data_IF_613364847553
#
_entry.id   IF_613364847553
#
_cell.length_a   1.000
_cell.length_b   1.000
_cell.length_c   1.000
_cell.angle_alpha   90.00
_cell.angle_beta   90.00
_cell.angle_gamma   90.00
#
_symmetry.space_group_name_H-M   'P 1'
#
loop_
_entity.id
_entity.type
_entity.pdbx_description
1 polymer ?
#
# COMPACT_ATOMS: atom_id res chain seq x y z
N UNK A 1 -2.63 31.95 -4.97
CA UNK A 1 -3.51 31.13 -4.34
C UNK A 1 -3.15 30.52 -2.99
N UNK A 2 -4.14 30.60 -1.81
CA UNK A 2 -3.38 30.22 -0.20
C UNK A 2 -4.61 29.25 -0.19
N UNK A 3 -3.90 28.21 1.06
CA UNK A 3 -4.46 27.57 1.30
C UNK A 3 -5.50 28.35 2.69
N UNK A 4 -6.93 27.87 2.37
CA UNK A 4 -8.08 28.52 3.59
C UNK A 4 -8.87 27.63 4.97
N UNK A 5 -8.86 26.00 4.16
CA UNK A 5 -8.94 25.20 4.90
C UNK A 5 -8.75 23.90 4.91
N UNK A 6 -8.86 22.71 5.65
CA UNK A 6 -8.49 21.26 5.32
C UNK A 6 -9.57 20.42 6.04
N UNK A 7 -10.78 19.92 5.53
CA UNK A 7 -11.39 18.85 5.52
C UNK A 7 -11.21 18.21 5.85
N UNK A 8 -11.52 17.46 6.89
CA UNK A 8 -10.39 15.94 7.27
C UNK A 8 -12.00 14.93 7.41
N UNK A 9 -11.71 13.49 6.87
CA UNK A 9 -12.74 12.74 6.63
C UNK A 9 -12.53 11.48 7.29
N UNK A 10 -13.62 10.83 7.83
CA UNK A 10 -13.19 9.81 8.31
C UNK A 10 -14.24 8.81 7.51
N UNK A 11 -14.18 7.75 6.49
CA UNK A 11 -14.79 7.51 5.81
C UNK A 11 -15.53 6.40 6.29
N UNK A 12 -16.66 6.11 5.90
CA UNK A 12 -17.75 4.59 6.58
C UNK A 12 -17.87 3.72 4.95
N UNK A 13 -17.22 2.93 4.68
CA UNK A 13 -17.92 1.93 3.72
C UNK A 13 -19.30 1.27 4.33
N UNK A 14 -20.11 1.03 3.09
CA UNK A 14 -21.00 0.15 3.83
C UNK A 14 -21.02 -1.30 4.55
N UNK A 15 -20.16 -2.03 4.19
CA UNK A 15 -20.09 -3.23 4.56
C UNK A 15 -18.55 -3.48 5.51
N UNK A 16 -18.13 -2.91 5.34
CA UNK A 16 -17.00 -3.59 6.09
C UNK A 16 -16.81 -2.88 7.72
N UNK A 17 -16.13 -3.38 8.57
CA UNK A 17 -15.57 -3.31 9.66
C UNK A 17 -15.12 -1.72 10.16
N UNK A 18 -15.58 -1.29 11.15
CA UNK A 18 -14.46 -0.32 11.48
C UNK A 18 -13.03 -0.24 11.67
N UNK A 19 -12.39 -1.25 11.44
CA UNK A 19 -11.03 -1.56 11.48
C UNK A 19 -10.49 -1.27 9.86
N UNK A 20 -11.32 -1.15 9.27
CA UNK A 20 -10.57 -0.70 7.65
C UNK A 20 -11.79 1.31 6.97
N UNK A 21 -11.77 1.84 8.15
CA UNK A 21 -11.62 3.30 8.26
C UNK A 21 -10.75 3.99 7.53
N UNK A 22 -10.82 4.54 6.39
CA UNK A 22 -9.96 5.30 5.18
C UNK A 22 -10.12 6.99 5.59
N UNK A 23 -8.83 7.33 6.05
CA UNK A 23 -8.54 8.90 6.63
C UNK A 23 -8.05 9.62 5.84
N UNK A 24 -8.67 10.95 5.01
CA UNK A 24 -9.04 11.37 3.46
C UNK A 24 -8.93 12.76 4.40
N UNK A 25 -8.03 13.73 3.74
CA UNK A 25 -8.60 15.08 3.49
C UNK A 25 -8.69 15.73 2.30
N UNK A 26 -9.39 16.84 2.29
CA UNK A 26 -9.68 17.87 1.72
C UNK A 26 -9.19 19.36 1.87
N UNK A 27 -7.82 19.57 0.90
CA UNK A 27 -7.76 21.00 1.15
C UNK A 27 -7.74 21.94 -0.07
N UNK A 28 -8.73 22.98 1.25
CA UNK A 28 -9.49 24.14 -0.01
C UNK A 28 -8.47 25.28 -0.19
N UNK A 29 -8.45 26.35 -0.80
CA UNK A 29 -7.74 27.10 -1.02
C UNK A 29 -8.88 28.29 -1.10
N UNK A 30 -8.21 29.84 -1.66
CA UNK A 30 -9.04 31.19 -2.11
C UNK A 30 -9.07 31.11 -3.22
N UNK A 31 -9.02 30.00 -4.27
CA UNK A 31 -9.46 30.00 -5.33
C UNK A 31 -11.08 28.62 -5.26
N UNK A 32 -10.83 28.47 -6.36
CA UNK A 32 -12.29 27.10 -6.74
C UNK A 32 -11.46 25.36 -6.57
N UNK A 33 -10.07 26.16 -6.62
CA UNK A 33 -9.54 24.92 -6.56
C UNK A 33 -8.94 23.99 -5.33
N UNK A 34 -9.02 22.44 -5.50
CA UNK A 34 -9.08 21.90 -3.79
C UNK A 34 -8.13 21.04 -4.59
N UNK A 35 -7.56 19.44 -3.21
CA UNK A 35 -7.11 18.83 -3.62
C UNK A 35 -7.32 17.53 -2.31
N UNK A 36 -7.74 15.98 -2.75
CA UNK A 36 -7.71 15.14 -2.12
C UNK A 36 -6.47 14.75 -1.48
N UNK A 37 -6.34 13.77 -0.37
CA UNK A 37 -5.06 12.91 -0.24
C UNK A 37 -5.49 12.13 0.94
N UNK A 38 -5.25 10.86 1.39
CA UNK A 38 -5.43 9.88 2.22
C UNK A 38 -4.32 9.62 3.10
N UNK A 39 -4.70 9.23 4.52
CA UNK A 39 -3.33 8.17 5.54
C UNK A 39 -3.57 7.01 5.40
N UNK A 40 -2.61 6.51 5.17
CA UNK A 40 -2.65 5.08 5.47
C UNK A 40 -2.73 4.09 6.85
N UNK A 41 -3.78 4.52 7.66
CA UNK A 41 -4.03 4.52 8.79
C UNK A 41 -5.05 3.41 9.01
N UNK A 42 -5.81 3.05 7.49
CA UNK A 42 -7.26 2.57 8.00
C UNK A 42 -7.31 1.10 8.54
N UNK A 43 -5.98 -0.12 8.50
CA UNK A 43 -6.17 -1.16 8.77
C UNK A 43 -5.95 -1.08 10.47
N UNK A 44 -6.71 -2.00 11.58
CA UNK A 44 -6.14 -1.62 12.64
C UNK A 44 -6.65 -0.86 13.90
N UNK A 45 -5.81 -0.16 14.94
CA UNK A 45 -6.16 1.04 15.72
C UNK A 45 -5.76 2.46 15.39
N UNK A 46 -5.39 2.56 14.02
CA UNK A 46 -4.70 4.01 14.05
C UNK A 46 -5.35 5.13 13.38
N UNK A 47 -6.35 4.67 12.52
CA UNK A 47 -7.08 5.88 12.16
C UNK A 47 -7.59 6.99 12.06
N UNK A 48 -8.18 7.28 13.99
CA UNK A 48 -8.29 8.61 14.46
C UNK A 48 -7.28 9.32 14.66
N UNK A 49 -6.40 8.67 15.40
CA UNK A 49 -4.97 9.02 15.74
C UNK A 49 -4.35 9.56 14.54
N UNK A 50 -4.59 9.09 13.20
CA UNK A 50 -3.88 10.03 11.84
C UNK A 50 -5.26 10.87 11.70
N UNK A 51 -6.31 10.76 11.51
CA UNK A 51 -7.58 12.03 11.15
C UNK A 51 -6.77 13.44 12.73
N UNK A 52 -6.67 13.05 13.96
CA UNK A 52 -6.21 14.15 14.40
C UNK A 52 -5.18 14.72 14.12
N UNK A 53 -3.80 13.61 13.53
CA UNK A 53 -2.83 13.89 13.62
C UNK A 53 -2.49 15.37 12.11
N UNK A 54 -3.66 15.27 11.25
CA UNK A 54 -3.85 15.96 9.98
C UNK A 54 -4.04 17.37 10.35
N UNK A 55 -5.32 17.20 11.60
CA UNK A 55 -5.65 18.39 12.05
C UNK A 55 -4.85 19.06 13.01
N UNK A 56 -3.58 18.75 14.04
CA UNK A 56 -2.47 19.08 14.08
C UNK A 56 -1.41 19.56 13.37
N UNK A 57 -1.40 19.25 12.07
CA UNK A 57 -0.50 19.48 10.90
C UNK A 57 -0.93 20.74 10.21
N UNK A 58 -2.37 20.81 10.02
CA UNK A 58 -3.13 22.43 9.39
C UNK A 58 -2.74 23.81 9.81
N UNK A 59 -2.54 23.58 10.88
CA UNK A 59 -2.00 25.50 11.00
C UNK A 59 -0.33 25.43 10.60
N UNK A 60 0.45 24.18 10.23
CA UNK A 60 1.93 24.66 9.77
C UNK A 60 1.57 25.08 8.10
N UNK A 61 0.04 24.64 7.18
CA UNK A 61 0.26 25.02 5.65
C UNK A 61 -0.77 26.04 5.92
N UNK A 62 -1.81 26.39 6.79
CA UNK A 62 -3.10 27.14 6.76
C UNK A 62 -2.36 28.42 6.11
N UNK A 63 -2.89 29.43 5.26
CA UNK A 63 -2.23 30.61 4.75
C UNK A 63 -1.01 30.39 3.36
N UNK A 64 -0.95 29.17 3.48
CA UNK A 64 0.60 28.93 2.86
C UNK A 64 0.07 29.00 0.86
N UNK A 65 0.76 29.13 0.41
CA UNK A 65 0.91 29.13 -1.20
C UNK A 65 0.94 27.45 -1.39
N UNK A 66 -0.27 26.64 -1.73
CA UNK A 66 0.18 25.10 -1.70
C UNK A 66 0.77 24.64 -2.73
N UNK A 67 1.29 25.30 -4.09
CA UNK A 67 1.85 25.01 -5.23
C UNK A 67 3.73 24.98 -4.66
N UNK A 68 4.02 25.16 -3.46
CA UNK A 68 5.48 24.97 -2.81
C UNK A 68 5.05 23.93 -2.05
N UNK A 69 4.82 22.53 -2.57
CA UNK A 69 4.71 21.34 -2.24
C UNK A 69 6.34 20.78 -1.34
N UNK A 70 7.27 21.07 -2.12
CA UNK A 70 8.43 20.70 -1.31
C UNK A 70 8.90 21.50 0.01
N UNK A 71 8.39 22.62 -0.23
CA UNK A 71 8.65 23.63 0.75
C UNK A 71 7.80 23.31 2.05
N UNK A 72 6.58 23.13 1.67
CA UNK A 72 5.71 22.84 2.99
C UNK A 72 6.01 21.51 3.60
N UNK A 73 6.06 20.10 2.75
CA UNK A 73 6.66 19.33 3.13
C UNK A 73 7.99 19.03 4.27
N UNK A 74 8.84 20.01 3.91
CA UNK A 74 10.04 20.35 5.18
C UNK A 74 9.45 21.10 6.23
N UNK A 75 8.52 21.97 6.07
CA UNK A 75 7.87 22.38 7.71
C UNK A 75 7.40 21.94 7.88
N UNK A 76 6.39 21.44 7.35
CA UNK A 76 6.24 19.78 8.17
C UNK A 76 6.96 19.20 9.08
N UNK A 77 7.79 18.60 8.34
CA UNK A 77 8.96 17.93 8.93
C UNK A 77 9.78 18.42 10.04
N UNK A 78 9.83 19.78 9.81
CA UNK A 78 11.03 20.36 10.64
C UNK A 78 10.65 20.99 11.72
N UNK A 79 9.43 21.86 11.12
CA UNK A 79 8.60 22.46 12.62
C UNK A 79 8.04 21.97 13.40
N UNK A 80 7.13 20.67 13.46
CA UNK A 80 6.77 19.76 14.37
C UNK A 80 7.37 19.21 15.74
N UNK A 81 8.92 19.58 15.46
CA UNK A 81 10.06 18.99 16.54
C UNK A 81 9.79 17.61 16.50
N UNK A 82 8.46 16.77 16.18
CA UNK A 82 8.91 15.09 16.41
C UNK A 82 8.45 14.63 14.75
N UNK A 83 8.68 15.20 14.07
CA UNK A 83 8.60 15.03 12.44
C UNK A 83 10.05 14.07 11.70
N UNK A 84 11.37 14.42 12.66
CA UNK A 84 12.61 13.81 12.33
C UNK A 84 12.40 12.63 12.75
N UNK A 85 11.83 11.93 13.48
CA UNK A 85 11.58 10.49 14.21
C UNK A 85 10.18 10.33 14.31
N UNK A 86 9.01 10.67 13.30
CA UNK A 86 8.01 10.14 13.50
C UNK A 86 7.30 8.83 13.17
N UNK A 87 6.45 8.21 13.04
CA UNK A 87 6.19 6.79 12.86
C UNK A 87 4.58 6.91 12.16
N UNK A 88 4.06 5.92 11.94
CA UNK A 88 2.84 5.81 11.22
C UNK A 88 1.66 6.82 10.94
N UNK A 89 1.65 7.27 12.29
CA UNK A 89 0.59 8.43 12.40
C UNK A 89 0.67 9.83 12.06
N UNK A 90 2.58 9.96 12.10
CA UNK A 90 2.99 11.48 11.70
C UNK A 90 3.10 11.50 9.96
N UNK A 91 3.77 10.00 9.57
CA UNK A 91 3.88 10.28 8.11
C UNK A 91 2.88 10.26 7.58
N UNK A 92 0.99 9.38 7.88
CA UNK A 92 0.33 9.07 7.55
C UNK A 92 -0.09 10.35 7.25
N UNK A 93 -0.32 11.41 7.92
CA UNK A 93 -0.88 12.65 8.25
C UNK A 93 -0.23 14.00 7.21
N UNK A 94 1.00 13.68 7.04
CA UNK A 94 1.81 14.01 6.07
C UNK A 94 1.53 13.80 4.83
N UNK A 95 1.16 12.25 4.17
CA UNK A 95 1.45 11.68 3.12
C UNK A 95 -0.29 12.33 2.96
N UNK A 96 -1.28 12.36 3.35
CA UNK A 96 -2.83 12.80 3.62
C UNK A 96 -2.61 14.08 2.55
N UNK A 97 -1.77 15.53 3.18
CA UNK A 97 -1.44 16.63 3.17
C UNK A 97 -0.97 16.76 2.09
N UNK A 98 0.70 15.94 1.75
CA UNK A 98 1.36 15.83 0.48
C UNK A 98 0.63 15.50 -0.83
N UNK A 99 -0.42 14.44 -1.10
CA UNK A 99 -0.76 14.15 -1.90
C UNK A 99 -1.69 15.19 -2.47
N UNK A 100 -2.41 15.79 -1.42
CA UNK A 100 -3.63 16.93 -1.45
C UNK A 100 -3.01 18.12 -2.10
N UNK A 101 -1.90 18.17 -1.85
CA UNK A 101 -0.81 19.49 -2.46
C UNK A 101 -0.56 19.33 -3.53
N UNK A 102 -0.34 17.76 -3.85
CA UNK A 102 -0.04 17.87 -5.74
C UNK A 102 -1.20 17.53 -6.35
N UNK A 103 -2.33 16.98 -5.95
CA UNK A 103 -3.63 17.01 -6.07
C UNK A 103 -3.89 18.63 -7.05
N UNK A 104 -4.24 19.59 -5.96
CA UNK A 104 -4.10 20.64 -6.31
C UNK A 104 -3.00 21.37 -7.38
N UNK A 105 -1.43 21.42 -7.24
CA UNK A 105 -0.95 21.40 -8.09
C UNK A 105 -1.23 21.09 -9.50
N UNK A 106 -1.33 19.70 -9.88
CA UNK A 106 -1.65 19.39 -10.83
C UNK A 106 -2.89 19.55 -11.13
N UNK A 107 -4.37 19.92 -10.78
CA UNK A 107 -4.76 20.60 -11.50
C UNK A 107 -4.58 22.15 -11.79
N UNK A 108 -4.28 22.95 -10.85
CA UNK A 108 -3.20 24.33 -10.88
C UNK A 108 -3.25 24.33 -12.63
N UNK A 109 -2.14 23.40 -12.76
CA UNK A 109 -1.56 23.47 -14.30
C UNK A 109 -1.96 22.48 -15.45
N UNK A 110 -3.20 21.98 -14.96
CA UNK A 110 -4.46 20.91 -15.97
C UNK A 110 -3.77 19.88 -16.32
N UNK A 111 -2.50 19.42 -15.41
CA UNK A 111 -1.74 17.91 -15.94
C UNK A 111 -2.40 17.38 -14.66
N UNK A 112 -1.99 15.74 -15.52
CA UNK A 112 -1.83 14.92 -14.07
C UNK A 112 -1.01 15.07 -13.11
N UNK A 113 -0.40 14.02 -12.02
CA UNK A 113 0.64 14.68 -11.51
C UNK A 113 1.92 13.43 -11.69
N UNK A 114 1.64 12.51 -12.60
CA UNK A 114 3.10 11.71 -13.21
C UNK A 114 3.95 13.18 -14.13
N UNK A 115 3.08 14.08 -14.55
CA UNK A 115 4.02 14.98 -15.33
C UNK A 115 4.37 15.67 -14.74
N UNK A 116 3.87 15.97 -13.55
CA UNK A 116 4.77 17.05 -12.65
C UNK A 116 6.40 15.87 -11.25
N UNK A 117 6.31 14.96 -12.33
CA UNK A 117 7.10 13.77 -11.39
C UNK A 117 8.26 13.52 -12.60
N UNK A 118 7.95 13.78 -13.61
CA UNK A 118 9.05 13.21 -14.35
C UNK A 118 8.55 12.61 -15.59
N UNK A 119 6.88 12.85 -15.94
CA UNK A 119 6.25 12.22 -17.10
C UNK A 119 5.92 10.83 -17.47
N UNK A 120 4.93 10.52 -17.71
CA UNK A 120 4.86 8.71 -18.03
C UNK A 120 5.73 7.97 -18.37
N UNK A 121 5.81 6.99 -17.97
CA UNK A 121 6.80 5.60 -18.74
C UNK A 121 5.85 4.78 -19.50
N UNK A 122 4.42 4.81 -18.93
CA UNK A 122 3.79 3.68 -19.50
C UNK A 122 2.30 4.07 -19.54
N UNK A 123 1.40 3.64 -20.11
CA UNK A 123 -0.08 3.71 -20.19
C UNK A 123 -1.04 3.20 -19.19
N UNK A 124 -0.42 1.68 -18.41
CA UNK A 124 -1.61 0.74 -17.49
C UNK A 124 -0.37 0.13 -16.90
N UNK A 125 -0.58 -0.43 -15.74
CA UNK A 125 0.21 -1.19 -14.79
C UNK A 125 0.08 -2.27 -14.95
N UNK A 126 0.39 -3.25 -15.19
CA UNK A 126 0.28 -5.00 -14.01
C UNK A 126 0.49 -5.09 -13.10
N UNK A 127 -1.19 -5.87 -12.02
CA UNK A 127 -1.05 -6.20 -11.04
C UNK A 127 -1.56 -7.01 -10.60
N UNK A 128 -0.66 -7.30 -9.35
CA UNK A 128 -1.44 -8.91 -8.67
C UNK A 128 -2.75 -8.46 -8.06
N UNK A 129 -3.31 -9.69 -7.75
CA UNK A 129 -4.40 -9.95 -6.56
C UNK A 129 -4.02 -10.33 -5.44
N UNK A 130 -4.00 -9.61 -4.26
CA UNK A 130 -3.59 -9.55 -3.23
C UNK A 130 -4.58 -10.09 -2.20
N UNK A 131 -3.79 -10.69 -1.31
CA UNK A 131 -4.96 -11.42 0.46
C UNK A 131 -5.71 -12.52 -0.30
N UNK A 132 -5.32 -13.24 -0.82
CA UNK A 132 -6.26 -14.58 -1.16
C UNK A 132 -6.80 -15.41 -0.44
N UNK A 133 -5.73 -15.52 1.10
CA UNK A 133 -6.67 -15.76 2.32
C UNK A 133 -7.40 -15.49 2.73
N UNK A 134 -7.66 -14.27 2.19
CA UNK A 134 -9.46 -13.85 2.83
C UNK A 134 -10.22 -14.23 1.69
N UNK A 135 -10.38 -14.67 0.69
CA UNK A 135 -11.04 -14.89 -0.88
C UNK A 135 -10.56 -14.32 -1.68
N UNK A 136 -11.06 -15.10 -2.84
CA UNK A 136 -11.11 -14.27 -4.21
C UNK A 136 -12.54 -14.18 -4.77
N UNK A 137 -13.66 -13.30 -4.51
CA UNK A 137 -14.87 -13.76 -4.64
C UNK A 137 -15.35 -13.42 -6.46
N UNK A 138 -15.31 -14.15 -7.54
CA UNK A 138 -16.03 -13.98 -8.85
C UNK A 138 -17.00 -13.61 -8.89
N UNK A 139 -17.97 -13.44 -7.26
CA UNK A 139 -19.02 -12.95 -7.24
C UNK A 139 -18.88 -11.53 -6.38
N UNK A 140 -19.51 -10.32 -6.30
CA UNK A 140 -19.65 -9.60 -4.87
C UNK A 140 -20.38 -10.29 -3.59
N UNK A 141 -21.61 -10.58 -4.32
CA UNK A 141 -22.55 -11.20 -3.33
C UNK A 141 -22.16 -12.08 -2.40
N UNK A 142 -20.99 -13.53 -3.36
CA UNK A 142 -20.51 -14.17 -2.32
C UNK A 142 -19.43 -13.58 -1.15
N UNK A 143 -18.77 -12.21 -0.90
CA UNK A 143 -18.67 -11.68 0.02
C UNK A 143 -16.71 -12.89 -0.25
N UNK A 144 -16.55 -11.79 1.61
CA UNK A 144 -15.05 -12.68 1.73
C UNK A 144 -15.14 -14.41 2.28
N UNK A 145 -13.71 -15.09 1.72
CA UNK A 145 -14.42 -16.23 2.48
C UNK A 145 -12.94 -16.74 2.69
N UNK A 146 -12.64 -16.84 4.16
CA UNK A 146 -11.35 -17.18 4.48
C UNK A 146 -11.00 -18.54 3.63
N UNK A 147 -9.80 -18.63 3.24
CA UNK A 147 -9.21 -19.84 2.46
C UNK A 147 -8.23 -20.76 3.29
N UNK A 148 -8.66 -21.80 4.11
CA UNK A 148 -8.17 -23.22 5.18
C UNK A 148 -7.56 -23.88 4.65
N UNK A 149 -8.09 -24.68 3.60
CA UNK A 149 -7.53 -25.63 2.84
C UNK A 149 -6.78 -25.39 1.67
N UNK A 150 -5.83 -26.28 1.11
CA UNK A 150 -5.02 -26.49 0.54
C UNK A 150 -5.34 -26.07 -1.06
N UNK A 151 -7.23 -26.60 -1.24
CA UNK A 151 -7.96 -26.59 -2.24
C UNK A 151 -8.51 -25.32 -2.60
N UNK A 152 -8.94 -24.95 -0.98
CA UNK A 152 -9.21 -22.90 -0.92
C UNK A 152 -8.70 -22.36 -1.34
N UNK A 153 -7.36 -22.29 -1.07
CA UNK A 153 -5.93 -21.68 -1.72
C UNK A 153 -5.84 -21.47 -3.28
N UNK A 154 -5.77 -22.78 -4.00
CA UNK A 154 -5.64 -23.26 -5.30
C UNK A 154 -7.05 -22.70 -5.95
N UNK A 155 -8.41 -23.18 -5.10
CA UNK A 155 -9.56 -21.77 -6.05
C UNK A 155 -9.38 -20.74 -5.59
N UNK A 156 -8.99 -19.76 -4.58
CA UNK A 156 -8.68 -18.52 -5.05
C UNK A 156 -8.06 -17.57 -5.94
N UNK A 157 -6.94 -18.37 -6.10
CA UNK A 157 -6.03 -18.33 -7.20
C UNK A 157 -6.88 -18.69 -8.30
N UNK A 158 -7.12 -19.45 -8.96
CA UNK A 158 -7.99 -19.65 -9.94
C UNK A 158 -8.87 -18.46 -10.23
N UNK A 159 -9.51 -18.36 -9.32
CA UNK A 159 -10.71 -17.25 -9.36
C UNK A 159 -10.05 -15.60 -10.04
N UNK A 160 -8.64 -15.72 -9.21
CA UNK A 160 -7.50 -14.44 -9.74
C UNK A 160 -7.34 -14.39 -11.54
N UNK A 161 -6.94 -15.53 -11.57
CA UNK A 161 -6.71 -16.12 -13.08
C UNK A 161 -7.89 -15.59 -14.45
N UNK A 162 -9.00 -16.21 -13.93
CA UNK A 162 -9.99 -15.92 -14.68
C UNK A 162 -10.25 -14.43 -14.94
N UNK A 163 -9.90 -13.33 -13.61
CA UNK A 163 -10.34 -11.96 -14.29
C UNK A 163 -8.57 -11.36 -14.80
N UNK A 164 -8.17 -12.26 -14.96
CA UNK A 164 -6.59 -12.14 -15.94
C UNK A 164 -5.47 -11.63 -14.91
N UNK A 165 -5.68 -11.84 -13.90
CA UNK A 165 -4.17 -11.96 -12.86
C UNK A 165 -3.79 -12.62 -13.70
N UNK A 166 -1.64 -12.32 -13.61
CA UNK A 166 -0.77 -13.45 -13.92
C UNK A 166 0.05 -12.82 -13.01
N UNK A 167 -0.15 -12.51 -11.66
CA UNK A 167 0.56 -12.83 -10.30
C UNK A 167 -0.50 -12.86 -9.24
N UNK A 168 -0.14 -13.26 -8.13
CA UNK A 168 -1.21 -13.51 -6.92
C UNK A 168 -0.16 -13.53 -5.85
N UNK A 169 -0.54 -12.95 -4.33
CA UNK A 169 -0.02 -12.47 -3.11
C UNK A 169 -1.11 -13.16 -1.98
N UNK A 170 0.02 -14.44 -0.99
CA UNK A 170 -0.87 -14.84 -0.15
C UNK A 170 0.04 -14.58 1.11
N UNK A 171 -0.35 -15.11 2.09
CA UNK A 171 -0.17 -15.31 3.53
C UNK A 171 -0.81 -16.66 3.99
N UNK A 172 0.38 -17.51 3.68
CA UNK A 172 -0.04 -19.22 3.70
C UNK A 172 -0.28 -20.04 5.26
N UNK A 173 0.33 -18.97 6.13
CA UNK A 173 1.01 -19.11 7.04
C UNK A 173 -0.23 -18.68 8.49
N UNK A 174 -0.62 -17.73 7.91
CA UNK A 174 -1.46 -16.63 8.70
C UNK A 174 -2.95 -16.99 9.24
N UNK A 175 -3.58 -18.51 8.40
CA UNK A 175 -4.82 -18.71 9.33
C UNK A 175 -4.21 -20.35 9.77
N UNK A 176 -4.87 -20.78 10.69
CA UNK A 176 -5.32 -22.18 10.92
C UNK A 176 -5.71 -23.50 10.80
N UNK A 177 -5.64 -24.43 11.36
CA UNK A 177 -6.49 -25.08 10.49
C UNK A 177 -8.13 -25.04 10.95
N UNK A 178 -8.36 -24.56 11.96
CA UNK A 178 -9.56 -24.07 12.62
C UNK A 178 -10.60 -23.12 11.61
N UNK A 179 -9.95 -22.25 10.51
CA UNK A 179 -10.02 -21.17 9.70
C UNK A 179 -10.01 -20.17 10.69
N UNK A 180 -9.52 -19.68 11.80
CA UNK A 180 -9.44 -18.31 12.21
C UNK A 180 -8.14 -18.24 11.78
N UNK A 181 -8.02 -16.61 11.99
CA UNK A 181 -6.57 -15.50 11.73
C UNK A 181 -5.80 -16.28 12.69
N UNK A 182 -4.58 -16.96 12.74
CA UNK A 182 -3.40 -17.17 14.11
C UNK A 182 -3.02 -15.70 14.88
N UNK A 183 -2.96 -16.12 16.14
CA UNK A 183 -1.74 -14.80 16.84
C UNK A 183 -0.56 -14.71 16.58
N UNK A 184 -0.35 -13.23 16.39
CA UNK A 184 0.84 -12.82 15.49
C UNK A 184 2.04 -13.22 15.85
N UNK A 185 2.11 -14.42 17.38
CA UNK A 185 3.53 -14.69 17.53
C UNK A 185 3.76 -16.07 17.61
N UNK A 186 2.61 -17.10 16.80
CA UNK A 186 2.53 -18.31 16.49
C UNK A 186 3.81 -18.54 15.43
N UNK A 187 4.00 -17.89 14.58
CA UNK A 187 5.31 -17.87 13.59
C UNK A 187 7.03 -17.10 13.98
N UNK A 188 6.87 -17.06 15.50
CA UNK A 188 8.67 -16.69 15.82
C UNK A 188 8.95 -17.90 16.53
N UNK A 189 10.16 -18.19 16.56
CA UNK A 189 11.49 -18.83 17.11
C UNK A 189 11.52 -19.99 15.93
N UNK A 190 11.69 -20.71 16.78
CA UNK A 190 11.41 -21.94 16.05
C UNK A 190 10.45 -22.80 15.42
N UNK A 191 10.03 -22.74 14.24
CA UNK A 191 8.50 -22.74 13.74
C UNK A 191 8.27 -24.28 13.88
N UNK A 192 6.96 -24.76 14.61
CA UNK A 192 6.59 -26.39 14.43
C UNK A 192 6.92 -26.37 12.96
N UNK A 193 7.29 -28.07 12.64
CA UNK A 193 7.18 -28.30 11.44
C UNK A 193 6.05 -28.41 10.78
N UNK A 194 5.16 -28.94 11.56
CA UNK A 194 3.44 -28.82 10.78
C UNK A 194 2.83 -27.90 10.27
N UNK A 195 3.50 -26.69 10.86
CA UNK A 195 3.07 -25.35 10.43
C UNK A 195 3.55 -25.13 8.92
N UNK A 196 5.34 -25.70 9.04
CA UNK A 196 5.47 -25.38 7.52
C UNK A 196 5.02 -26.25 6.54
N UNK A 197 4.81 -27.19 7.11
CA UNK A 197 4.38 -28.13 5.92
C UNK A 197 2.69 -27.95 5.66
N UNK A 198 1.93 -27.25 6.54
CA UNK A 198 0.94 -26.65 6.21
C UNK A 198 1.12 -25.81 4.97
N UNK A 199 1.59 -24.95 5.43
CA UNK A 199 2.03 -23.79 4.20
C UNK A 199 2.47 -24.21 3.02
N UNK A 200 3.21 -25.25 3.01
CA UNK A 200 3.82 -25.64 2.13
C UNK A 200 2.79 -26.38 1.09
N UNK A 201 1.86 -27.39 1.54
CA UNK A 201 1.09 -28.07 0.87
C UNK A 201 -0.09 -26.83 0.48
N UNK A 202 -0.58 -25.73 1.03
CA UNK A 202 -1.43 -24.49 0.69
C UNK A 202 -0.27 -24.01 -0.70
N UNK A 203 0.23 -23.70 -0.66
CA UNK A 203 1.35 -23.16 -1.96
C UNK A 203 1.89 -24.40 -3.27
N UNK A 204 1.83 -25.68 -2.40
CA UNK A 204 2.07 -26.83 -3.43
C UNK A 204 1.15 -26.57 -4.40
N UNK A 205 -0.38 -26.53 -3.77
CA UNK A 205 -1.35 -26.41 -4.30
C UNK A 205 -2.28 -25.28 -5.07
N UNK A 206 -1.91 -24.41 -4.37
CA UNK A 206 -1.70 -23.11 -5.23
C UNK A 206 -1.02 -23.15 -6.58
N UNK A 207 0.32 -23.53 -6.57
CA UNK A 207 1.29 -23.32 -7.93
C UNK A 207 0.78 -24.59 -8.94
N UNK A 208 0.28 -25.66 -8.18
CA UNK A 208 -0.01 -26.53 -9.18
C UNK A 208 -1.33 -26.19 -9.73
N UNK A 209 -2.02 -25.44 -9.32
CA UNK A 209 -3.52 -24.69 -9.94
C UNK A 209 -3.29 -23.86 -11.00
N UNK A 210 -1.75 -22.46 -10.68
CA UNK A 210 -1.95 -21.24 -11.52
C UNK A 210 -0.85 -21.86 -12.78
N UNK A 211 -0.11 -22.99 -12.54
CA UNK A 211 0.88 -23.44 -13.38
C UNK A 211 2.19 -22.85 -13.04
N UNK A 212 3.35 -22.84 -13.77
CA UNK A 212 4.93 -22.27 -13.69
C UNK A 212 4.71 -21.01 -14.42
N UNK A 213 4.00 -20.67 -14.72
CA UNK A 213 4.17 -19.17 -15.53
C UNK A 213 3.42 -17.62 -14.37
N UNK A 214 2.82 -18.11 -13.67
CA UNK A 214 2.28 -17.41 -12.68
C UNK A 214 3.30 -16.79 -11.58
N UNK A 215 3.05 -15.74 -11.43
CA UNK A 215 4.13 -15.08 -10.32
C UNK A 215 3.15 -15.47 -9.02
N UNK A 216 4.07 -15.92 -7.57
CA UNK A 216 3.80 -15.98 -6.86
C UNK A 216 4.65 -15.44 -5.59
N UNK A 217 4.01 -13.92 -4.70
CA UNK A 217 3.97 -13.60 -4.09
C UNK A 217 3.80 -14.08 -2.74
N UNK A 218 4.65 -14.39 -1.76
CA UNK A 218 4.58 -14.80 -0.54
C UNK A 218 4.78 -13.67 0.38
N UNK A 219 3.41 -13.72 1.20
CA UNK A 219 3.24 -12.67 2.20
C UNK A 219 3.84 -13.00 4.07
N UNK A 220 4.13 -12.51 4.49
CA UNK A 220 4.34 -12.75 6.43
C UNK A 220 3.82 -11.64 7.17
N UNK A 221 3.63 -10.60 6.75
CA UNK A 221 3.41 -9.54 7.76
C UNK A 221 3.93 -9.00 9.03
N UNK A 222 5.34 -9.50 8.54
CA UNK A 222 6.10 -9.00 10.03
C UNK A 222 5.98 -9.90 10.98
N UNK A 223 4.91 -11.25 10.74
CA UNK A 223 4.52 -12.64 11.83
C UNK A 223 5.97 -13.35 11.88
N UNK A 224 6.61 -13.64 11.63
CA UNK A 224 8.11 -14.20 11.72
C UNK A 224 8.96 -13.27 12.41
N UNK A 225 10.71 -13.64 12.47
CA UNK A 225 11.12 -13.30 13.21
C UNK A 225 12.52 -13.69 12.48
N UNK A 226 13.51 -13.41 12.84
CA UNK A 226 15.05 -13.68 12.05
C UNK A 226 15.26 -14.86 11.97
N UNK A 227 14.65 -16.19 12.38
CA UNK A 227 15.10 -17.28 12.52
C UNK A 227 13.89 -18.42 11.71
N UNK A 228 12.86 -17.56 11.88
CA UNK A 228 11.53 -18.33 11.21
C UNK A 228 11.21 -18.09 9.99
N UNK A 229 11.73 -16.83 9.63
CA UNK A 229 11.53 -16.17 8.58
C UNK A 229 12.74 -16.95 7.32
N UNK A 230 13.43 -16.91 8.18
CA UNK A 230 14.99 -18.13 7.09
C UNK A 230 14.05 -19.81 7.29
N UNK A 231 13.85 -20.35 8.07
CA UNK A 231 13.21 -21.37 8.06
C UNK A 231 11.83 -21.57 7.17
N UNK A 232 10.98 -20.43 7.08
CA UNK A 232 10.20 -20.69 6.19
C UNK A 232 10.75 -20.45 4.76
N UNK A 233 11.15 -19.58 4.86
CA UNK A 233 11.50 -18.80 3.15
C UNK A 233 12.39 -20.42 2.56
N UNK A 234 13.31 -20.80 2.83
CA UNK A 234 14.05 -21.92 2.90
C UNK A 234 13.11 -22.99 2.30
N UNK A 235 11.99 -23.31 2.99
CA UNK A 235 11.06 -24.37 2.94
C UNK A 235 9.92 -24.13 1.44
N UNK A 236 10.04 -23.04 1.26
CA UNK A 236 9.14 -22.50 0.01
C UNK A 236 10.30 -22.20 -1.28
N UNK A 237 11.01 -22.16 -1.17
CA UNK A 237 12.36 -21.65 -2.20
C UNK A 237 11.91 -22.36 -3.29
N UNK A 238 12.03 -23.91 -3.18
CA UNK A 238 11.53 -24.84 -4.60
C UNK A 238 9.94 -24.64 -5.18
N UNK A 239 9.22 -23.88 -4.78
CA UNK A 239 7.96 -23.20 -5.30
C UNK A 239 8.58 -22.09 -6.34
N UNK A 240 9.12 -21.80 -6.89
CA UNK A 240 9.90 -20.71 -7.97
C UNK A 240 8.63 -19.29 -7.46
N UNK A 241 9.19 -18.93 -6.18
CA UNK A 241 8.54 -17.43 -5.40
C UNK A 241 9.02 -16.28 -6.19
N UNK A 242 7.89 -15.65 -6.92
CA UNK A 242 8.51 -14.14 -7.09
C UNK A 242 8.85 -13.14 -6.06
N UNK A 243 8.59 -12.81 -5.19
CA UNK A 243 9.32 -12.41 -3.62
C UNK A 243 8.61 -12.82 -2.35
N UNK A 244 9.80 -12.61 -1.39
CA UNK A 244 9.09 -12.54 -0.04
C UNK A 244 8.56 -11.30 1.08
N UNK A 245 8.01 -11.19 0.91
CA UNK A 245 7.58 -10.13 1.69
C UNK A 245 6.94 -9.72 2.93
N UNK A 246 8.23 -9.00 3.81
CA UNK A 246 7.82 -8.87 5.31
C UNK A 246 8.62 -9.93 6.01
N UNK A 247 9.05 -10.92 5.75
CA UNK A 247 9.72 -11.85 5.94
C UNK A 247 10.27 -11.83 7.66
N UNK A 248 10.43 -10.30 7.92
CA UNK A 248 11.54 -9.87 8.70
C UNK A 248 10.88 -8.32 9.36
N UNK A 249 10.81 -7.84 10.49
CA UNK A 249 10.32 -6.33 11.02
C UNK A 249 11.54 -5.51 10.24
N UNK A 250 10.83 -4.61 9.96
CA UNK A 250 11.29 -3.45 9.53
C UNK A 250 12.59 -2.44 10.52
N UNK A 251 12.56 -2.94 11.98
CA UNK A 251 13.17 -2.15 12.94
C UNK A 251 14.35 -2.73 13.12
N UNK A 252 14.82 -3.97 11.95
CA UNK A 252 16.62 -4.19 12.07
C UNK A 252 16.76 -4.82 10.71
N UNK A 253 17.69 -3.95 10.72
CA UNK A 253 18.37 -3.94 9.11
C UNK A 253 19.49 -5.65 9.28
N UNK A 254 19.78 -5.63 10.60
CA UNK A 254 20.96 -7.06 10.14
C UNK A 254 19.78 -8.46 10.43
N UNK A 255 18.81 -7.84 10.88
CA UNK A 255 18.22 -9.02 10.84
C UNK A 255 17.26 -9.10 8.89
N UNK A 256 16.96 -8.70 8.54
CA UNK A 256 16.66 -8.25 7.06
C UNK A 256 17.90 -9.10 6.01
N UNK A 257 19.20 -8.21 6.35
CA UNK A 257 20.48 -8.62 6.03
C UNK A 257 20.70 -10.31 5.96
N UNK A 258 20.82 -10.76 7.19
CA UNK A 258 20.91 -12.50 7.41
C UNK A 258 19.89 -13.07 6.59
N UNK A 259 18.21 -13.01 6.69
CA UNK A 259 17.75 -13.40 5.75
C UNK A 259 18.24 -13.60 4.53
N UNK A 260 18.25 -12.27 3.68
CA UNK A 260 18.34 -11.90 2.46
C UNK A 260 19.71 -13.08 1.90
N UNK A 261 20.48 -12.89 2.62
CA UNK A 261 21.92 -14.10 2.57
C UNK A 261 21.85 -15.54 2.59
N UNK A 262 20.98 -15.38 3.07
CA UNK A 262 20.75 -17.07 3.03
C UNK A 262 19.52 -17.70 2.30
N UNK A 263 18.81 -16.94 1.87
CA UNK A 263 17.72 -17.70 0.99
C UNK A 263 18.02 -17.61 -0.43
N UNK A 264 17.32 -18.12 -1.44
CA UNK A 264 17.45 -17.60 -2.55
C UNK A 264 16.03 -16.84 -3.08
N UNK A 265 15.75 -16.46 -2.43
CA UNK A 265 14.07 -15.54 -2.96
C UNK A 265 14.73 -14.08 -3.15
N UNK A 266 13.84 -13.48 -4.37
CA UNK A 266 14.05 -12.01 -3.91
C UNK A 266 13.28 -11.55 -2.41
N UNK A 267 13.26 -10.43 -1.71
CA UNK A 267 13.52 -9.66 -0.53
C UNK A 267 12.49 -8.28 -0.48
N UNK A 268 11.31 -8.44 -0.24
CA UNK A 268 10.38 -7.00 -0.07
C UNK A 268 10.32 -6.65 0.74
N UNK A 269 10.21 -5.07 1.15
CA UNK A 269 9.60 -4.82 2.62
C UNK A 269 9.44 -3.13 2.02
N UNK A 270 8.49 -3.01 2.88
CA UNK A 270 8.17 -1.15 2.81
C UNK A 270 7.29 -0.74 3.12
N UNK A 271 6.18 -1.34 3.25
CA UNK A 271 4.60 -1.13 4.23
C UNK A 271 5.05 0.04 5.66
N UNK A 272 5.73 -0.40 6.00
CA UNK A 272 6.17 -0.16 7.55
C UNK A 272 7.31 0.90 7.54
N UNK A 273 7.94 1.19 6.39
CA UNK A 273 9.45 1.91 6.56
C UNK A 273 9.04 3.10 6.00
N UNK A 274 9.14 4.28 6.28
CA UNK A 274 8.98 5.51 6.49
C UNK A 274 10.17 6.26 5.91
N UNK A 275 9.67 7.17 4.90
CA UNK A 275 11.15 8.35 4.16
C UNK A 275 12.23 7.64 3.75
N UNK A 276 12.85 8.44 2.68
CA UNK A 276 14.36 7.55 2.36
C UNK A 276 15.41 7.36 3.25
N UNK A 277 15.39 7.89 4.47
CA UNK A 277 16.28 8.05 5.67
C UNK A 277 15.96 6.58 5.72
N UNK A 278 14.94 6.06 6.60
CA UNK A 278 15.25 4.74 6.50
C UNK A 278 15.39 3.74 5.81
N UNK A 279 14.94 3.56 4.26
CA UNK A 279 15.07 3.39 3.47
C UNK A 279 16.43 2.88 3.14
N UNK A 280 17.28 3.29 2.82
CA UNK A 280 18.76 3.97 2.45
C UNK A 280 19.55 2.51 3.54
N UNK A 281 19.29 2.48 4.89
CA UNK A 281 20.52 1.17 5.21
C UNK A 281 20.01 -0.25 4.83
N UNK A 282 18.46 -0.75 4.49
CA UNK A 282 18.14 -1.69 4.02
C UNK A 282 18.87 -2.18 2.30
N UNK A 283 18.89 -0.36 1.61
CA UNK A 283 19.41 -0.44 0.23
C UNK A 283 21.05 -0.68 -0.22
N UNK A 284 21.99 -0.35 1.46
CA UNK A 284 23.05 -0.45 1.40
C UNK A 284 23.16 -1.40 1.52
N UNK A 285 22.87 -2.56 2.53
CA UNK A 285 23.12 -3.58 2.85
C UNK A 285 22.71 -5.18 1.75
N UNK A 286 22.14 -4.39 0.60
CA UNK A 286 21.15 -5.26 -0.14
C UNK A 286 20.59 -6.22 0.01
N UNK A 287 19.33 -5.60 1.28
CA UNK A 287 18.83 -6.84 2.26
C UNK A 287 17.00 -6.76 1.87
N UNK A 288 16.90 -5.85 0.37
CA UNK A 288 15.92 -5.74 0.29
C UNK A 288 15.93 -5.36 -1.39
N UNK A 289 15.29 -6.32 -2.39
CA UNK A 289 15.50 -6.27 -3.65
C UNK A 289 14.07 -5.37 -4.11
N UNK A 290 13.17 -5.50 -3.91
CA UNK A 290 11.95 -4.85 -3.77
C UNK A 290 11.27 -4.10 -2.91
N UNK A 291 11.22 -3.28 -3.21
CA UNK A 291 10.97 -1.68 -1.98
C UNK A 291 9.53 -0.92 -2.32
N UNK A 292 8.75 -1.37 -1.46
CA UNK A 292 7.22 -1.27 -0.79
C UNK A 292 6.98 -0.11 -0.14
N UNK A 293 6.96 1.60 -0.70
CA UNK A 293 6.79 2.44 0.02
C UNK A 293 5.26 2.08 -0.36
N UNK A 294 4.35 2.27 0.80
CA UNK A 294 2.53 2.92 1.17
C UNK A 294 2.61 4.48 0.44
N UNK A 295 1.90 4.60 -0.37
CA UNK A 295 2.18 5.87 -1.14
C UNK A 295 1.38 6.78 0.35
N UNK A 296 0.39 6.35 1.46
CA UNK A 296 -0.22 7.22 2.25
C UNK A 296 0.36 6.83 3.38
N UNK A 297 1.55 6.49 3.39
CA UNK A 297 2.31 6.52 4.48
C UNK A 297 3.94 7.05 4.99
N UNK A 298 4.29 6.85 3.66
CA UNK A 298 6.11 7.16 3.64
C UNK A 298 6.54 8.59 3.38
N UNK A 299 5.10 9.19 3.41
CA UNK A 299 5.74 11.06 3.05
C UNK A 299 5.14 11.48 2.09
N UNK A 300 4.09 10.60 1.10
CA UNK A 300 2.83 11.38 0.04
C UNK A 300 4.11 10.92 -1.19
N UNK A 301 3.14 11.61 -2.16
CA UNK A 301 4.11 11.50 -3.50
C UNK A 301 5.21 12.39 -3.70
N UNK A 302 5.79 12.72 -2.95
CA UNK A 302 6.90 13.83 -2.80
C UNK A 302 7.71 12.73 -2.37
N UNK A 303 7.54 12.23 -1.34
CA UNK A 303 8.73 11.45 -0.75
C UNK A 303 8.55 10.10 -1.26
N UNK A 304 7.90 9.56 -1.84
CA UNK A 304 7.65 8.25 -2.30
C UNK A 304 8.67 8.32 -3.59
N UNK A 305 8.39 9.55 -4.58
CA UNK A 305 9.02 9.62 -5.97
C UNK A 305 10.70 9.35 -5.04
N UNK A 306 10.95 10.51 -3.81
CA UNK A 306 12.34 10.38 -3.75
C UNK A 306 13.02 8.60 -3.56
N UNK A 307 11.79 8.18 -3.09
CA UNK A 307 12.45 6.74 -2.33
C UNK A 307 12.58 5.49 -3.29
N UNK A 308 11.96 5.96 -4.50
CA UNK A 308 12.14 5.71 -5.85
C UNK A 308 12.95 5.58 -6.58
N UNK A 309 13.70 6.83 -6.45
CA UNK A 309 15.15 7.23 -6.97
C UNK A 309 15.70 6.89 -6.30
N UNK A 310 15.66 6.68 -4.66
CA UNK A 310 16.82 6.39 -4.26
C UNK A 310 17.12 4.81 -4.74
N UNK A 311 16.35 3.88 -4.39
CA UNK A 311 16.09 2.70 -5.00
C UNK A 311 16.63 2.26 -6.53
N UNK A 312 16.17 3.16 -7.25
CA UNK A 312 16.59 3.00 -8.81
C UNK A 312 18.64 2.91 -8.50
N UNK A 313 18.97 3.87 -7.72
CA UNK A 313 20.53 3.80 -7.47
C UNK A 313 20.80 2.50 -7.06
N UNK A 314 20.18 1.89 -6.28
CA UNK A 314 20.69 0.24 -5.71
C UNK A 314 20.42 -0.42 -7.11
N UNK A 315 19.57 -0.55 -7.65
CA UNK A 315 19.11 -1.55 -8.94
C UNK A 315 17.45 -2.25 -8.41
N UNK A 316 17.26 -1.65 -6.85
CA UNK A 316 15.72 -2.09 -6.30
C UNK A 316 14.83 -1.64 -7.05
N UNK A 317 14.02 -2.78 -7.66
CA UNK A 317 12.52 -2.49 -8.06
C UNK A 317 11.44 -1.78 -7.06
N UNK A 318 10.49 -1.25 -7.76
CA UNK A 318 9.29 -0.70 -6.94
C UNK A 318 8.22 -1.37 -7.10
N UNK A 319 7.85 -1.76 -6.33
CA UNK A 319 5.98 -2.36 -5.99
C UNK A 319 5.49 -1.18 -4.85
N UNK A 320 4.26 0.04 -5.17
CA UNK A 320 4.27 0.98 -3.75
C UNK A 320 2.96 -0.47 -3.61
N UNK A 321 3.00 -0.37 -2.06
CA UNK A 321 2.24 -0.87 -1.45
C UNK A 321 0.19 -0.15 -1.66
N UNK A 322 -0.47 -0.92 -1.86
CA UNK A 322 -2.41 0.12 -1.69
C UNK A 322 -2.89 -0.92 -1.22
N UNK A 323 -3.51 -0.39 0.52
CA UNK A 323 -4.45 -0.82 1.17
C UNK A 323 -5.29 0.28 1.76
N UNK A 324 -5.82 1.00 0.98
CA UNK A 324 -6.66 1.97 1.37
C UNK A 324 -8.33 2.43 0.35
N UNK A 325 -8.60 3.61 0.10
CA UNK A 325 -9.48 3.99 -0.88
C UNK A 325 -9.21 4.63 -2.04
N UNK A 326 -10.04 4.87 -3.22
CA UNK A 326 -9.89 5.23 -4.09
C UNK A 326 -8.85 6.31 -4.32
N UNK A 327 -8.48 7.18 -3.13
CA UNK A 327 -7.60 8.35 -3.24
C UNK A 327 -5.88 7.76 -3.21
N UNK A 328 -5.68 7.19 -2.61
CA UNK A 328 -4.71 6.45 -2.40
C UNK A 328 -4.25 5.68 -4.11
N UNK A 329 -5.04 4.96 -4.02
CA UNK A 329 -4.90 4.21 -5.34
C UNK A 329 -4.27 5.27 -6.70
N UNK A 330 -5.19 5.85 -6.94
CA UNK A 330 -5.21 7.12 -7.96
C UNK A 330 -3.77 8.02 -7.77
N UNK A 331 -3.24 8.12 -6.31
CA UNK A 331 -2.26 8.66 -5.94
C UNK A 331 -1.28 7.47 -6.41
N UNK A 332 -1.45 6.17 -5.69
CA UNK A 332 -0.12 5.16 -6.42
C UNK A 332 -0.20 5.26 -7.70
N UNK A 333 -0.84 5.30 -8.55
CA UNK A 333 -1.16 4.55 -10.44
C UNK A 333 -0.44 6.16 -11.23
N UNK A 334 -0.30 7.51 -9.93
CA UNK A 334 0.50 8.26 -10.79
C UNK A 334 1.85 8.37 -10.33
N UNK A 335 2.28 7.78 -9.62
CA UNK A 335 3.60 7.45 -9.42
C UNK A 335 4.35 6.72 -10.04
N UNK A 336 3.78 5.16 -9.98
CA UNK A 336 4.20 3.85 -10.61
C UNK A 336 4.02 4.33 -12.29
N UNK A 337 3.21 5.34 -12.88
CA UNK A 337 3.31 6.16 -14.24
C UNK A 337 4.66 6.08 -14.62
N UNK A 338 5.23 7.28 -13.51
CA UNK A 338 6.47 8.14 -13.62
C UNK A 338 7.58 6.91 -13.50
N UNK A 339 7.71 6.13 -12.72
CA UNK A 339 9.24 5.86 -12.01
C UNK A 339 9.39 4.20 -13.38
N UNK A 340 10.78 4.49 -13.30
CA UNK A 340 11.42 4.04 -14.30
C UNK A 340 11.51 2.25 -13.94
N UNK A 341 11.63 2.32 -12.65
CA UNK A 341 12.35 0.86 -11.81
C UNK A 341 11.14 0.30 -11.26
N UNK A 342 9.41 0.43 -11.73
CA UNK A 342 8.00 -0.51 -11.66
C UNK A 342 8.27 -1.87 -11.49
N UNK A 343 7.92 -2.52 -10.58
CA UNK A 343 7.96 -3.73 -10.96
C UNK A 343 6.58 -4.33 -10.92
N UNK A 344 5.08 -4.27 -9.90
CA UNK A 344 3.68 -4.28 -10.23
C UNK A 344 3.39 -3.71 -9.11
N UNK A 345 1.64 -3.62 -9.50
CA UNK A 345 0.75 -2.45 -8.59
C UNK A 345 0.23 -3.91 -7.52
N UNK A 346 -0.02 -3.42 -6.53
CA UNK A 346 -0.76 -4.39 -5.69
C UNK A 346 -2.39 -3.76 -6.30
N UNK A 347 -3.69 -5.27 -6.24
CA UNK A 347 -4.72 -5.11 -5.96
C UNK A 347 -5.21 -5.66 -4.71
N UNK A 348 -5.19 -5.00 -3.85
CA UNK A 348 -5.92 -5.70 -2.43
C UNK A 348 -7.32 -6.51 -2.57
N UNK A 349 -7.75 -7.48 -2.29
CA UNK A 349 -9.24 -7.99 -2.37
C UNK A 349 -10.01 -7.22 -1.88
N UNK A 350 -9.96 -5.98 -0.78
CA UNK A 350 -10.80 -5.09 -0.47
C UNK A 350 -11.24 -4.02 -1.60
N UNK A 351 -10.03 -3.68 -2.43
CA UNK A 351 -10.33 -2.48 -3.54
C UNK A 351 -11.03 -3.00 -4.83
N UNK A 352 -11.17 -4.64 -4.57
CA UNK A 352 -12.19 -4.94 -5.68
C UNK A 352 -13.44 -4.61 -5.48
N UNK A 353 -14.12 -4.93 -4.43
CA UNK A 353 -15.79 -4.54 -3.85
C UNK A 353 -15.89 -3.12 -4.13
N UNK A 354 -16.88 -3.31 -5.01
CA UNK A 354 -18.03 -1.95 -5.39
C UNK A 354 -18.16 -1.18 -3.81
N UNK A 355 -18.22 -1.50 -2.77
CA UNK A 355 -18.47 -0.83 -1.36
C UNK A 355 -16.82 0.21 -0.97
N UNK A 356 -15.51 -0.67 -1.44
CA UNK A 356 -14.58 0.28 -1.84
C UNK A 356 -14.46 1.35 -2.99
N UNK A 357 -14.84 0.78 -3.58
CA UNK A 357 -14.71 1.31 -5.03
C UNK A 357 -16.17 2.99 -5.08
N UNK A 358 -16.80 2.67 -4.65
CA UNK A 358 -18.28 3.86 -4.53
C UNK A 358 -17.86 4.98 -3.90
N UNK A 359 -16.36 4.85 -3.12
CA UNK A 359 -16.40 6.01 -2.01
C UNK A 359 -15.15 6.65 -3.35
N UNK A 360 -15.00 6.63 -4.73
CA UNK A 360 -13.88 7.07 -5.75
C UNK A 360 -15.20 7.87 -6.06
N UNK A 361 -15.30 8.82 -7.00
CA UNK A 361 -16.17 9.64 -7.61
C UNK A 361 -15.59 8.63 -9.14
N UNK A 362 -14.55 8.47 -9.29
CA UNK A 362 -14.96 7.65 -10.65
C UNK A 362 -14.36 6.36 -9.82
N UNK A 363 -15.15 5.05 -11.55
CA UNK A 363 -14.38 3.57 -10.47
C UNK A 363 -13.25 3.24 -11.27
N UNK A 364 -12.59 2.99 -10.20
CA UNK A 364 -11.17 2.81 -10.73
C UNK A 364 -11.07 0.99 -10.46
N UNK A 365 -11.58 0.31 -11.47
CA UNK A 365 -11.37 -1.25 -11.46
C UNK A 365 -10.37 -1.94 -12.06
N UNK A 366 -9.85 -2.82 -11.95
CA UNK A 366 -8.82 -3.64 -13.24
C UNK A 366 -9.37 -3.92 -13.93
N UNK A 367 -8.72 -3.68 -14.96
CA UNK A 367 -9.49 -4.69 -16.08
C UNK A 367 -8.22 -5.45 -16.95
N UNK A 368 -8.76 -7.25 -16.68
CA UNK A 368 -7.54 -7.86 -17.58
C UNK A 368 -6.36 -8.08 -16.45
N UNK A 369 -6.40 -8.02 -15.34
CA UNK A 369 -4.81 -7.83 -14.69
C UNK A 369 -4.54 -6.44 -14.37
N UNK A 370 -4.83 -5.70 -15.33
CA UNK A 370 -4.27 -4.49 -15.27
C UNK A 370 -5.35 -3.01 -14.62
N UNK A 371 -4.57 -2.00 -14.33
CA UNK A 371 -4.87 -0.53 -14.42
C UNK A 371 -4.58 -0.07 -15.13
N UNK A 372 -5.52 0.95 -15.46
CA UNK A 372 -5.05 2.61 -16.58
C UNK A 372 -4.97 3.57 -15.95
N UNK A 373 -3.79 4.19 -16.32
CA UNK A 373 -3.59 5.14 -15.49
C UNK A 373 -4.41 6.35 -15.57
N UNK A 374 -5.12 7.36 -14.70
CA UNK A 374 -5.87 8.25 -14.30
C UNK A 374 -4.72 9.24 -15.08
N UNK A 375 -5.89 10.01 -16.66
CA UNK A 375 -5.32 11.50 -17.43
C UNK A 375 -5.57 12.53 -16.80
N UNK A 376 -6.81 11.91 -16.16
CA UNK A 376 -7.41 13.94 -15.18
C UNK A 376 -6.09 14.64 -14.36
N UNK A 377 -6.58 16.10 -14.49
CA UNK A 377 -5.55 17.20 -13.62
C UNK A 377 -5.42 16.59 -12.33
N UNK A 378 -4.61 16.67 -11.85
CA UNK A 378 -3.70 15.78 -10.26
C UNK A 378 -4.18 14.61 -10.38
N UNK A 379 -4.49 14.04 -9.28
CA UNK A 379 -3.91 12.75 -9.15
C UNK A 379 -5.47 11.94 -10.02
N UNK A 380 -6.69 12.55 -10.42
CA UNK A 380 -7.76 11.83 -10.92
C UNK A 380 -8.66 10.98 -10.65
N UNK A 381 -8.60 11.39 -9.29
CA UNK A 381 -9.66 11.42 -8.40
C UNK A 381 -10.52 11.82 -7.42
N UNK A 382 -11.39 12.11 -6.85
CA UNK A 382 -11.67 13.12 -5.99
C UNK A 382 -12.79 11.84 -4.94
N UNK A 383 -13.36 12.36 -3.74
CA UNK A 383 -14.51 11.36 -3.25
C UNK A 383 -16.08 11.70 -3.79
N UNK A 384 -16.39 10.44 -3.67
CA UNK A 384 -18.20 10.11 -4.20
C UNK A 384 -19.07 11.00 -3.82
N UNK A 385 -19.98 11.34 -3.55
CA UNK A 385 -20.82 12.30 -2.93
C UNK A 385 -21.85 11.21 -1.55
N UNK A 386 -21.30 10.23 -2.09
CA UNK A 386 -21.96 9.18 -1.16
C UNK A 386 -21.07 8.82 0.04
N UNK A 387 -19.75 8.65 -0.40
CA UNK A 387 -18.41 9.35 0.56
C UNK A 387 -18.60 10.79 1.78
N UNK A 388 -18.89 11.51 0.78
CA UNK A 388 -18.65 12.91 1.41
C UNK A 388 -20.20 12.86 2.75
N UNK A 389 -21.55 12.66 2.20
CA UNK A 389 -22.33 12.51 2.98
C UNK A 389 -22.78 11.44 4.00
N UNK A 390 -21.48 10.33 4.28
CA UNK A 390 -21.79 9.53 5.21
C UNK A 390 -20.59 9.50 5.94
N UNK A 391 -19.44 10.14 5.71
CA UNK A 391 -18.22 10.26 6.25
C UNK A 391 -18.38 10.74 7.72
N UNK A 392 -17.73 10.68 8.85
CA UNK A 392 -17.52 12.16 9.67
C UNK A 392 -16.69 12.71 9.75
N UNK A 393 -16.75 13.91 9.69
CA UNK A 393 -15.97 14.81 9.22
C UNK A 393 -15.63 16.43 9.96
N UNK A 394 -14.45 16.69 10.51
CA UNK A 394 -14.21 18.33 10.36
C UNK A 394 -13.84 19.24 9.87
N UNK A 395 -13.82 20.23 9.92
CA UNK A 395 -12.93 21.45 9.50
C UNK A 395 -12.04 22.10 10.28
N UNK A 396 -10.79 22.43 9.79
CA UNK A 396 -9.71 23.40 10.49
C UNK A 396 -9.09 24.57 9.58
N UNK A 397 -9.33 26.08 10.20
CA UNK A 397 -9.91 27.18 9.19
C UNK A 397 -8.19 27.94 10.25
#
# INVERSE_FOLDING_TARGET
MKITSIDVFALKPRYMPQAMRGIVCRINTDTELYGYGEAAVSYGKGSMAGFHMIKELAPVILGQDPLRTEWLWERMFMDTFWGQSGGPIFYSAMSAIDIALMDIKGKAFGVPCYQLIGGKQRDRVRAYASQLQLGWPEDEARGLRIAVTPEDYAREAECALKEGYTAIKTDFTCVGPDGRMRDHDTMRGIVPKEMIDTACARLEATRKAVGPDVDIIVECHSHTDALSAVQYAQAIEKYGIYYFEEGTYPLNTDTAKNCARTVNIPMANGERIYTRWRYLPFLQDDSIQVVQPEIANCGGITECRKICDLAHIFDASVQIHVCGSPISLAAALQVEAAIPNFQIHENHVINKFLFTRELGKVDMAAVNGDFLIPEEPGIGQELSEYALQTAYHETVQ
#
